data_IF_170421906030
#
_entry.id   IF_170421906030
#
_cell.length_a   1.000
_cell.length_b   1.000
_cell.length_c   1.000
_cell.angle_alpha   90.00
_cell.angle_beta   90.00
_cell.angle_gamma   90.00
#
_symmetry.space_group_name_H-M   'P 1'
#
loop_
_entity.id
_entity.type
_entity.pdbx_description
1 polymer ?
#
# COMPACT_ATOMS: atom_id res chain seq x y z
N UNK A 1 -8.95 -19.73 3.87
CA UNK A 1 -7.67 -18.98 4.53
C UNK A 1 -8.08 -18.29 5.43
N UNK A 2 -7.98 -18.44 7.05
CA UNK A 2 -7.92 -16.95 7.96
C UNK A 2 -7.17 -15.57 7.68
N UNK A 3 -7.96 -15.11 7.82
CA UNK A 3 -7.36 -13.58 7.60
C UNK A 3 -5.90 -13.43 8.24
N UNK A 4 -4.83 -12.48 7.92
CA UNK A 4 -3.65 -12.57 8.87
C UNK A 4 -4.22 -11.71 9.79
N UNK A 5 -3.13 -11.31 10.77
CA UNK A 5 -3.23 -10.37 11.83
C UNK A 5 -3.27 -8.83 11.53
N UNK A 6 -2.67 -8.20 10.22
CA UNK A 6 -2.94 -7.14 9.83
C UNK A 6 -3.91 -6.95 8.86
N UNK A 7 -4.19 -8.07 8.68
CA UNK A 7 -5.75 -7.96 8.02
C UNK A 7 -6.99 -7.91 8.49
N UNK A 8 -7.10 -8.37 9.72
CA UNK A 8 -7.87 -7.98 10.49
C UNK A 8 -7.69 -6.83 11.35
N UNK A 9 -6.44 -6.62 11.61
CA UNK A 9 -6.59 -5.02 12.27
C UNK A 9 -6.72 -3.66 11.28
N UNK A 10 -6.22 -4.09 10.14
CA UNK A 10 -6.86 -3.18 9.05
C UNK A 10 -8.70 -3.29 8.68
N UNK A 11 -8.72 -4.47 8.85
CA UNK A 11 -10.26 -4.57 8.20
C UNK A 11 -10.14 -4.87 6.84
N UNK A 12 -9.41 -4.85 6.24
CA UNK A 12 -8.77 -5.49 5.19
C UNK A 12 -8.34 -6.23 4.50
N UNK A 13 -8.26 -7.03 3.35
CA UNK A 13 -7.92 -8.13 2.20
C UNK A 13 -6.98 -7.62 1.75
N UNK A 14 -5.67 -8.46 1.53
CA UNK A 14 -4.26 -8.22 0.87
C UNK A 14 -5.09 -8.61 -0.99
N UNK A 15 -6.18 -9.35 -0.90
CA UNK A 15 -6.50 -10.05 -2.24
C UNK A 15 -6.95 -8.81 -3.02
N UNK A 16 -8.20 -8.08 -1.92
CA UNK A 16 -8.89 -6.98 -2.61
C UNK A 16 -7.97 -5.66 -2.90
N UNK A 17 -7.07 -5.50 -1.91
CA UNK A 17 -5.78 -4.92 -2.27
C UNK A 17 -5.31 -4.88 -3.16
N UNK A 18 -4.79 -5.96 -3.47
CA UNK A 18 -3.56 -6.63 -4.80
C UNK A 18 -4.65 -6.68 -5.84
N UNK A 19 -5.94 -6.97 -6.04
CA UNK A 19 -5.95 -6.59 -6.81
C UNK A 19 -6.86 -5.55 -8.00
N UNK A 20 -6.33 -4.35 -7.13
CA UNK A 20 -6.08 -2.60 -7.76
C UNK A 20 -4.57 -2.69 -8.98
N UNK A 21 -4.24 -3.52 -8.56
CA UNK A 21 -2.23 -2.99 -8.85
C UNK A 21 -2.44 -4.35 -10.28
N UNK A 22 -1.48 -3.72 -11.01
CA UNK A 22 -1.31 -4.58 -12.61
C UNK A 22 -1.00 -5.88 -12.32
N UNK A 23 -1.82 -6.59 -13.05
CA UNK A 23 -1.35 -8.06 -12.96
C UNK A 23 -2.33 -9.10 -14.08
N UNK A 24 -1.66 -10.34 -13.69
CA UNK A 24 -2.50 -11.36 -15.76
C UNK A 24 -3.96 -11.41 -14.62
N UNK A 25 -4.74 -11.71 -15.79
CA UNK A 25 -6.20 -12.10 -15.39
C UNK A 25 -6.34 -13.43 -14.33
N UNK A 26 -5.27 -14.03 -14.80
CA UNK A 26 -5.21 -15.36 -14.16
C UNK A 26 -5.36 -15.56 -12.62
N UNK A 27 -4.18 -14.51 -12.25
CA UNK A 27 -3.58 -14.28 -11.02
C UNK A 27 -4.36 -13.18 -9.95
N UNK A 28 -5.11 -12.39 -10.87
CA UNK A 28 -5.91 -11.50 -10.21
C UNK A 28 -6.98 -12.29 -8.89
N UNK A 29 -7.13 -11.33 -7.36
CA UNK A 29 -8.36 -12.05 -6.91
C UNK A 29 -7.78 -13.51 -6.55
N UNK A 30 -6.58 -14.35 -6.91
CA UNK A 30 -5.82 -15.28 -6.09
C UNK A 30 -4.76 -15.07 -4.88
N UNK A 31 -5.39 -15.93 -4.08
CA UNK A 31 -4.87 -15.64 -2.79
C UNK A 31 -3.42 -16.08 -2.79
N UNK A 32 -3.34 -16.68 -3.79
CA UNK A 32 -1.92 -17.21 -4.16
C UNK A 32 -1.03 -16.51 -4.92
N UNK A 33 -1.50 -15.60 -5.39
CA UNK A 33 -0.75 -15.10 -6.23
C UNK A 33 0.45 -14.26 -5.52
N UNK A 34 1.54 -13.94 -6.59
CA UNK A 34 2.76 -12.46 -6.25
C UNK A 34 2.35 -11.64 -5.51
N UNK A 35 0.77 -10.64 -6.19
CA UNK A 35 0.65 -9.50 -6.08
C UNK A 35 -0.24 -9.81 -4.26
N UNK A 36 -0.63 -11.01 -4.18
CA UNK A 36 -1.23 -10.81 -3.33
C UNK A 36 -0.56 -10.73 -2.03
N UNK A 37 0.58 -11.92 -2.12
CA UNK A 37 1.86 -12.32 -1.17
C UNK A 37 2.16 -11.11 -0.81
N UNK A 38 2.54 -10.50 -1.78
CA UNK A 38 3.60 -8.95 -1.61
C UNK A 38 2.71 -7.56 -1.29
N UNK A 39 1.39 -7.66 -1.22
CA UNK A 39 0.44 -6.94 -0.51
C UNK A 39 0.10 -7.35 0.58
N UNK A 40 0.03 -8.23 1.53
CA UNK A 40 -0.07 -8.79 2.76
C UNK A 40 0.94 -8.65 2.98
N UNK A 41 2.15 -9.06 2.83
CA UNK A 41 4.16 -8.22 3.02
C UNK A 41 3.41 -6.99 3.72
N UNK A 42 3.05 -6.08 2.32
CA UNK A 42 2.88 -4.55 2.87
C UNK A 42 2.25 -3.99 3.92
N UNK A 43 0.97 -5.00 4.15
CA UNK A 43 0.21 -4.56 5.70
C UNK A 43 0.83 -5.24 6.84
N UNK A 44 1.62 -6.20 6.80
CA UNK A 44 2.43 -6.42 7.82
C UNK A 44 3.73 -5.45 7.97
N UNK A 45 4.11 -4.81 7.40
CA UNK A 45 5.10 -3.76 7.54
C UNK A 45 3.94 -2.77 8.02
N UNK A 46 3.05 -2.43 7.58
CA UNK A 46 2.51 -0.90 8.23
C UNK A 46 1.91 -1.41 9.56
N UNK A 47 1.20 -2.57 9.57
CA UNK A 47 0.48 -3.29 11.18
C UNK A 47 2.48 -3.10 11.96
N UNK A 48 3.17 -3.43 11.50
CA UNK A 48 4.79 -3.83 13.04
C UNK A 48 5.15 -1.49 13.18
N UNK A 49 4.43 -0.83 12.04
CA UNK A 49 4.93 0.36 12.00
C UNK A 49 3.96 1.30 12.77
N UNK A 50 2.66 0.89 13.17
CA UNK A 50 1.91 1.30 13.87
C UNK A 50 1.88 1.11 15.62
N UNK A 51 2.62 -0.89 15.85
CA UNK A 51 2.18 -1.08 16.93
C UNK A 51 3.29 -1.43 17.70
N UNK A 52 4.72 -1.41 16.50
CA UNK A 52 5.88 -2.16 17.47
C UNK A 52 5.67 -3.05 17.25
N UNK A 53 4.83 -4.19 17.34
CA UNK A 53 4.62 -5.79 17.45
C UNK A 53 4.81 -6.31 15.92
N UNK A 54 5.23 -7.44 16.14
CA UNK A 54 5.48 -8.33 14.69
C UNK A 54 4.11 -9.68 14.37
N UNK A 55 3.80 -9.22 12.98
CA UNK A 55 2.05 -9.98 13.18
C UNK A 55 2.10 -11.26 12.68
N UNK A 56 3.60 -11.95 12.53
CA UNK A 56 3.88 -13.19 12.50
C UNK A 56 4.02 -13.73 13.76
N UNK A 57 4.23 -13.22 15.05
CA UNK A 57 4.72 -13.76 16.21
C UNK A 57 3.01 -14.44 16.81
N UNK A 58 3.12 -15.89 17.42
CA UNK A 58 2.11 -16.67 17.88
C UNK A 58 1.43 -15.33 19.36
N UNK A 59 -0.11 -15.78 18.75
CA UNK A 59 -0.55 -14.51 19.82
C UNK A 59 -0.30 -14.82 21.52
N UNK A 60 1.07 -14.51 21.76
CA UNK A 60 0.75 -14.85 23.46
C UNK A 60 -0.31 -14.44 24.42
N UNK A 61 -0.59 -15.30 24.99
CA UNK A 61 -2.12 -15.35 25.44
C UNK A 61 -2.73 -14.21 26.67
N UNK A 62 -1.87 -13.10 26.38
CA UNK A 62 -2.68 -11.63 26.83
C UNK A 62 -2.95 -11.37 25.57
N UNK A 63 -4.20 -11.46 25.11
CA UNK A 63 -4.89 -10.73 24.09
C UNK A 63 -5.07 -8.93 24.44
N UNK A 64 -3.92 -8.81 24.68
CA UNK A 64 -3.62 -7.22 24.62
C UNK A 64 -3.64 -6.19 23.67
N UNK A 65 -5.48 -5.77 23.70
CA UNK A 65 -5.17 -4.78 22.67
C UNK A 65 -3.76 -3.92 22.06
N UNK A 66 -3.34 -4.20 20.94
CA UNK A 66 -2.11 -3.76 20.73
C UNK A 66 -2.68 -2.20 20.57
N UNK A 67 -1.65 -1.08 20.98
CA UNK A 67 -1.91 0.11 21.15
C UNK A 67 -0.85 0.80 19.86
N UNK A 68 -2.08 1.31 19.00
CA UNK A 68 -1.71 1.69 17.71
C UNK A 68 -1.88 3.13 17.37
N UNK A 69 -0.26 3.68 16.75
CA UNK A 69 0.45 4.80 16.92
C UNK A 69 -0.87 5.42 15.35
N UNK A 70 -1.66 5.58 15.53
CA UNK A 70 -2.32 6.18 14.63
C UNK A 70 -2.14 7.60 14.05
N UNK A 71 -1.38 8.29 14.22
CA UNK A 71 -1.52 9.62 14.56
C UNK A 71 0.06 9.18 13.21
N UNK A 72 0.62 8.17 13.24
CA UNK A 72 1.39 7.70 11.96
C UNK A 72 0.97 7.68 10.53
N UNK A 73 0.27 7.52 10.54
CA UNK A 73 -0.82 8.55 8.75
C UNK A 73 -1.29 9.45 8.97
N UNK A 74 -1.16 10.06 9.83
CA UNK A 74 -1.99 11.36 9.62
C UNK A 74 -0.71 11.98 8.82
N UNK A 75 -1.82 13.08 7.52
CA UNK A 75 -1.14 14.03 7.39
C UNK A 75 -0.66 13.48 5.86
N UNK A 76 0.47 13.99 5.15
CA UNK A 76 0.97 13.50 3.47
C UNK A 76 2.39 12.82 4.28
N UNK A 77 2.14 11.64 3.97
CA UNK A 77 2.92 10.37 3.57
C UNK A 77 3.72 10.92 2.56
N UNK A 78 4.89 10.04 2.41
CA UNK A 78 5.33 10.23 1.40
C UNK A 78 6.47 8.23 1.33
N UNK A 79 6.64 8.02 0.29
CA UNK A 79 6.83 6.37 -0.18
C UNK A 79 7.92 6.58 -1.36
N UNK A 80 9.16 7.20 -0.50
CA UNK A 80 10.20 6.91 -1.89
C UNK A 80 11.23 5.45 -1.92
N UNK A 81 10.97 6.02 -3.54
CA UNK A 81 11.09 4.33 -3.92
C UNK A 81 10.48 3.68 -4.14
N UNK A 82 8.97 3.88 -4.26
CA UNK A 82 7.48 3.52 -4.55
C UNK A 82 7.59 2.49 -5.81
N UNK A 83 8.20 2.79 -6.76
CA UNK A 83 8.34 1.38 -7.74
C UNK A 83 7.32 1.79 -8.43
N UNK A 84 6.47 0.29 -8.49
CA UNK A 84 5.21 0.01 -9.33
C UNK A 84 4.33 0.49 -8.18
N UNK A 85 4.40 0.97 -6.88
CA UNK A 85 3.70 1.21 -6.23
C UNK A 85 2.88 0.57 -5.10
N UNK A 86 3.63 -0.77 -5.03
CA UNK A 86 2.97 -1.85 -3.84
C UNK A 86 2.31 -1.02 -2.19
N UNK A 87 3.43 -0.52 -1.98
CA UNK A 87 3.43 -0.20 -0.39
C UNK A 87 2.33 1.67 -0.93
N UNK A 88 2.50 2.24 -2.00
CA UNK A 88 1.86 3.02 -2.13
C UNK A 88 0.30 2.74 -2.06
N UNK A 89 0.03 2.37 -2.75
CA UNK A 89 -1.18 1.13 -3.17
C UNK A 89 -1.87 0.56 -1.76
N UNK A 90 -1.28 0.01 -0.78
CA UNK A 90 -1.45 -0.33 0.95
C UNK A 90 -1.86 0.71 1.21
N UNK A 91 -0.96 1.34 1.31
CA UNK A 91 -0.88 3.08 2.23
C UNK A 91 -2.57 3.78 2.57
N UNK A 92 -2.83 4.20 0.74
CA UNK A 92 -3.78 3.96 0.25
C UNK A 92 -5.14 3.56 0.78
N UNK A 93 -5.39 2.40 0.53
CA UNK A 93 -5.86 1.03 1.10
C UNK A 93 -6.52 1.62 2.21
N UNK A 94 -5.94 1.58 3.42
CA UNK A 94 -5.75 1.73 4.83
C UNK A 94 -6.32 3.15 4.85
N UNK A 95 -6.05 4.44 4.34
CA UNK A 95 -6.76 5.89 4.61
C UNK A 95 -7.72 5.69 3.99
N UNK A 96 -8.36 5.08 2.59
CA UNK A 96 -9.45 4.79 2.20
C UNK A 96 -10.64 3.89 3.36
N UNK A 97 -10.26 2.85 4.05
CA UNK A 97 -10.97 2.07 4.98
C UNK A 97 -11.21 2.68 6.22
N UNK A 98 -10.48 4.13 6.22
CA UNK A 98 -11.06 4.63 7.52
C UNK A 98 -10.95 6.39 7.27
N UNK A 99 -12.04 6.51 6.20
CA UNK A 99 -12.29 8.61 5.88
C UNK A 99 -12.25 9.07 6.69
N UNK A 100 -12.77 8.99 7.85
CA UNK A 100 -13.33 10.17 8.81
C UNK A 100 -12.05 10.00 9.89
N UNK A 101 -10.73 9.27 10.06
CA UNK A 101 -9.77 9.15 10.76
C UNK A 101 -8.81 10.20 9.57
N UNK A 102 -8.44 9.72 8.66
CA UNK A 102 -8.07 10.18 7.86
C UNK A 102 -8.12 11.34 6.97
N UNK A 103 -9.40 12.00 7.10
CA UNK A 103 -9.63 12.63 6.16
C UNK A 103 -8.77 13.39 4.96
N UNK A 104 -8.06 14.27 5.35
CA UNK A 104 -7.11 15.05 5.16
C UNK A 104 -5.75 14.33 4.74
N UNK A 105 -5.69 13.31 4.75
CA UNK A 105 -4.38 12.31 4.58
C UNK A 105 -4.07 11.87 2.98
N UNK A 106 -2.73 11.75 3.01
CA UNK A 106 -2.28 11.62 1.55
C UNK A 106 -1.29 10.99 1.05
N UNK A 107 -0.59 10.21 0.72
CA UNK A 107 0.44 9.32 -0.18
C UNK A 107 0.75 9.72 -1.61
N UNK A 108 2.09 10.26 -1.61
CA UNK A 108 2.82 10.46 -2.14
C UNK A 108 4.09 9.35 -2.73
N UNK A 109 3.23 8.72 -3.69
CA UNK A 109 4.48 7.87 -4.38
C UNK A 109 5.35 8.49 -5.29
N UNK A 110 7.18 8.29 -4.91
CA UNK A 110 7.78 8.96 -5.55
C UNK A 110 9.35 7.59 -5.59
N UNK A 111 9.48 7.89 -7.03
CA UNK A 111 10.58 7.22 -7.74
C UNK A 111 11.24 7.66 -8.48
N UNK A 112 12.89 7.76 -8.35
CA UNK A 112 13.44 8.46 -8.98
C UNK A 112 13.81 7.93 -10.81
N UNK A 113 13.37 6.54 -11.01
CA UNK A 113 13.55 5.80 -11.72
C UNK A 113 12.65 6.36 -13.54
N UNK A 114 12.55 6.34 -14.34
CA UNK A 114 12.16 6.31 -15.48
C UNK A 114 10.44 6.13 -15.75
N UNK A 115 9.39 6.34 -15.78
CA UNK A 115 8.38 5.49 -16.16
C UNK A 115 8.10 4.38 -17.05
N UNK A 116 9.27 4.43 -18.01
CA UNK A 116 9.24 3.58 -19.20
C UNK A 116 10.18 2.05 -18.66
N UNK A 117 11.10 2.33 -17.28
CA UNK A 117 11.66 0.54 -16.73
C UNK A 117 10.30 0.40 -16.20
N UNK A 118 10.70 -1.45 -16.18
CA UNK A 118 9.99 -2.24 -15.98
C UNK A 118 9.72 -3.07 -16.61
N UNK A 119 9.93 -4.07 -16.56
CA UNK A 119 8.87 -5.88 -17.53
C UNK A 119 8.90 -6.77 -16.61
N UNK A 120 7.43 -7.68 -17.06
CA UNK A 120 6.62 -6.93 -18.12
C UNK A 120 5.90 -6.02 -17.45
N UNK A 121 5.56 -5.11 -16.92
CA UNK A 121 4.81 -3.90 -16.83
C UNK A 121 5.97 -3.16 -16.65
N UNK A 122 5.69 -1.79 -17.15
CA UNK A 122 6.49 -0.68 -17.09
C UNK A 122 5.66 0.06 -15.01
N UNK A 123 6.99 1.25 -14.86
CA UNK A 123 6.41 1.66 -13.67
C UNK A 123 5.18 2.46 -13.87
N UNK A 124 5.09 3.05 -15.21
CA UNK A 124 4.04 3.70 -15.49
C UNK A 124 2.79 3.50 -15.57
N UNK A 125 2.68 2.07 -16.23
CA UNK A 125 1.35 0.97 -16.32
C UNK A 125 1.15 0.60 -15.12
N UNK A 126 1.88 0.69 -13.95
CA UNK A 126 1.27 0.05 -12.39
C UNK A 126 1.03 1.00 -11.74
N UNK A 127 1.54 2.49 -11.83
CA UNK A 127 0.78 3.62 -11.15
C UNK A 127 -0.65 3.63 -11.91
N UNK A 128 -0.51 4.19 -13.46
CA UNK A 128 -1.81 4.36 -14.15
C UNK A 128 -2.56 3.26 -13.70
N UNK A 129 -2.22 2.53 -13.34
CA UNK A 129 -3.50 1.05 -13.03
C UNK A 129 -3.86 1.17 -12.05
N UNK A 130 -3.23 1.65 -10.65
CA UNK A 130 -3.51 2.22 -9.35
C UNK A 130 -5.00 3.46 -9.20
N UNK A 131 -4.48 4.45 -10.44
CA UNK A 131 -5.09 5.83 -10.30
C UNK A 131 -6.26 5.12 -11.19
N UNK A 132 -6.75 4.17 -11.74
CA UNK A 132 -7.97 3.75 -12.16
C UNK A 132 -8.97 3.42 -10.88
N UNK A 133 -8.66 3.26 -10.13
CA UNK A 133 -8.99 2.90 -8.91
C UNK A 133 -10.25 3.88 -7.67
N UNK A 134 -11.21 4.28 -8.40
CA UNK A 134 -12.15 5.54 -7.18
C UNK A 134 -11.95 5.28 -5.75
N UNK A 135 -11.50 3.80 -5.38
CA UNK A 135 -11.81 3.90 -3.72
C UNK A 135 -10.40 4.82 -3.06
N UNK A 136 -9.67 4.44 -3.80
CA UNK A 136 -8.30 4.85 -3.34
C UNK A 136 -7.65 6.41 -4.39
N UNK A 137 -8.40 7.07 -5.38
CA UNK A 137 -7.65 7.88 -5.81
C UNK A 137 -7.59 9.27 -5.52
N UNK A 138 -8.66 9.46 -4.53
CA UNK A 138 -8.41 10.71 -3.76
C UNK A 138 -7.41 10.57 -2.37
N UNK A 139 -6.51 9.73 -2.33
CA UNK A 139 -5.31 9.54 -1.38
C UNK A 139 -4.31 8.99 -1.55
N UNK A 140 -4.02 8.46 -3.53
CA UNK A 140 -2.94 8.66 -4.23
C UNK A 140 -2.42 9.92 -4.72
N UNK A 141 -0.85 10.32 -4.85
CA UNK A 141 -0.58 10.85 -5.94
C UNK A 141 0.41 10.49 -6.34
N UNK A 142 0.87 10.26 -7.60
CA UNK A 142 2.34 10.00 -8.05
C UNK A 142 2.55 10.95 -8.91
N UNK A 143 3.98 11.61 -8.51
CA UNK A 143 4.16 12.95 -9.25
C UNK A 143 4.30 13.04 -10.94
N UNK A 144 3.94 13.83 -11.48
CA UNK A 144 4.46 13.66 -13.26
C UNK A 144 5.82 14.06 -13.13
N UNK A 145 6.45 13.31 -14.42
CA UNK A 145 8.10 13.81 -14.63
C UNK A 145 8.35 15.20 -14.67
N UNK A 146 7.03 16.03 -15.32
CA UNK A 146 7.82 17.56 -15.09
C UNK A 146 7.73 17.99 -14.30
N UNK A 147 8.07 17.59 -13.12
CA UNK A 147 8.16 17.85 -11.49
C UNK A 147 9.19 17.04 -10.83
N UNK A 148 9.54 15.61 -11.44
CA UNK A 148 10.51 14.94 -11.19
C UNK A 148 11.82 15.67 -10.98
N UNK A 149 12.47 15.88 -9.99
CA UNK A 149 13.77 17.08 -9.93
C UNK A 149 14.64 16.63 -11.29
N UNK A 150 14.68 17.81 -11.79
CA UNK A 150 16.30 18.01 -12.47
C UNK A 150 17.30 17.86 -11.54
N UNK A 151 17.93 16.89 -12.34
CA UNK A 151 19.58 16.01 -11.03
C UNK A 151 20.61 17.27 -11.30
N UNK A 152 20.21 18.48 -11.40
CA UNK A 152 21.11 19.62 -11.50
C UNK A 152 21.12 20.29 -10.01
N UNK A 153 21.89 19.01 -9.09
CA UNK A 153 22.81 19.77 -8.24
C UNK A 153 23.89 19.30 -8.33
#
# INVERSE_FOLDING_TARGET
MTQTRAEQFFNLKAVDVAARHIQSEQSRKKQDSVQTIQTSHRLDILYALLTGDDPTSPASGSEGQVEADYTLLSGNMMDLGCGQGDQTGVLAAVLSNNPERYKESKVWGVDPEVPDYGSPCTIQQAQDELLKDITILSRIIFPSNSARLDPKC
#
